data_IF_011372342686
#
_entry.id   IF_011372342686
#
_cell.length_a   1.000
_cell.length_b   1.000
_cell.length_c   1.000
_cell.angle_alpha   90.00
_cell.angle_beta   90.00
_cell.angle_gamma   90.00
#
_symmetry.space_group_name_H-M   'P 1'
#
loop_
_entity.id
_entity.type
_entity.pdbx_description
1 polymer ?
#
# COMPACT_ATOMS: atom_id res chain seq x y z
N UNK A 1 16.88 8.04 16.47
CA UNK A 1 16.21 7.92 15.38
C UNK A 1 16.50 8.93 14.43
N UNK A 2 16.66 8.47 12.98
CA UNK A 2 17.48 9.13 12.26
C UNK A 2 15.89 10.10 11.73
N UNK A 3 16.14 11.53 11.82
CA UNK A 3 15.52 12.83 11.45
C UNK A 3 14.99 12.65 10.04
N UNK A 4 15.42 11.57 9.16
CA UNK A 4 15.35 11.71 7.75
C UNK A 4 14.28 10.91 7.44
N UNK A 5 13.85 10.38 8.48
CA UNK A 5 12.31 9.61 8.19
C UNK A 5 11.13 10.08 8.41
N UNK A 6 11.25 11.53 9.05
CA UNK A 6 10.01 12.38 9.26
C UNK A 6 9.92 13.83 8.12
N UNK A 7 10.95 13.74 7.43
CA UNK A 7 11.51 15.29 6.15
C UNK A 7 10.62 15.44 5.43
N UNK A 8 9.98 15.86 4.72
CA UNK A 8 8.92 16.68 3.39
C UNK A 8 10.48 16.27 2.53
N UNK A 9 9.56 15.95 1.05
CA UNK A 9 10.27 15.62 0.03
C UNK A 9 9.42 16.23 -1.12
N UNK A 10 9.85 16.19 -2.28
CA UNK A 10 8.55 16.47 -3.32
C UNK A 10 8.04 15.74 -3.95
N UNK A 11 8.26 13.88 -3.25
CA UNK A 11 6.87 12.85 -3.34
C UNK A 11 6.12 12.95 -2.08
N UNK A 12 7.06 13.29 -1.05
CA UNK A 12 6.63 12.94 0.18
C UNK A 12 5.68 14.39 0.90
N UNK A 13 5.18 15.03 -0.07
CA UNK A 13 4.24 16.69 -0.03
C UNK A 13 3.85 16.65 1.34
N UNK A 14 3.71 16.26 2.17
CA UNK A 14 2.60 15.90 3.08
C UNK A 14 2.16 17.31 4.42
N UNK A 15 2.77 18.25 3.95
CA UNK A 15 2.29 19.21 4.20
C UNK A 15 1.69 19.97 3.36
N UNK A 16 1.20 19.64 2.74
CA UNK A 16 0.01 20.09 1.34
C UNK A 16 -1.20 20.57 1.96
N UNK A 17 -1.81 21.14 1.74
CA UNK A 17 -3.03 21.47 2.48
C UNK A 17 -3.81 20.03 2.39
N UNK A 18 -4.05 19.35 1.06
CA UNK A 18 -4.75 18.30 0.68
C UNK A 18 -4.97 17.09 2.28
N UNK A 19 -3.99 16.77 2.08
CA UNK A 19 -2.92 15.97 2.77
C UNK A 19 -3.84 16.30 4.50
N UNK A 20 -3.21 17.49 4.88
CA UNK A 20 -3.51 18.28 6.30
C UNK A 20 -4.78 18.01 6.20
N UNK A 21 -5.77 18.38 5.31
CA UNK A 21 -7.29 18.79 5.27
C UNK A 21 -7.73 17.14 6.04
N UNK A 22 -7.26 16.60 5.22
CA UNK A 22 -8.43 14.77 5.32
C UNK A 22 -7.62 14.31 6.56
N UNK A 23 -6.61 14.56 6.71
CA UNK A 23 -6.25 14.09 8.43
C UNK A 23 -6.85 14.76 9.69
N UNK A 24 -6.61 16.33 9.33
CA UNK A 24 -7.88 16.88 10.41
C UNK A 24 -9.06 16.36 10.18
N UNK A 25 -10.01 16.46 9.20
CA UNK A 25 -11.23 15.72 8.87
C UNK A 25 -11.45 14.72 9.69
N UNK A 26 -10.49 13.37 9.22
CA UNK A 26 -10.34 11.92 9.79
C UNK A 26 -10.24 12.07 11.18
N UNK A 27 -9.82 13.70 11.93
CA UNK A 27 -9.54 13.22 13.46
C UNK A 27 -8.20 12.56 13.71
N UNK A 28 -7.16 11.84 12.77
CA UNK A 28 -6.34 10.78 13.32
C UNK A 28 -5.47 11.56 14.06
N UNK A 29 -4.85 12.24 14.12
CA UNK A 29 -4.34 13.18 14.91
C UNK A 29 -4.28 12.85 16.74
N UNK A 30 -5.88 12.74 16.76
CA UNK A 30 -6.13 12.61 17.81
C UNK A 30 -5.86 10.60 18.53
N UNK A 31 -6.04 9.93 17.61
CA UNK A 31 -5.84 8.91 18.03
C UNK A 31 -4.68 8.33 18.63
N UNK A 32 -4.74 7.28 19.38
CA UNK A 32 -3.37 6.71 19.52
C UNK A 32 -2.45 6.37 18.52
N UNK A 33 -0.85 6.36 18.43
CA UNK A 33 -0.38 5.90 17.34
C UNK A 33 -0.56 4.49 16.85
N UNK A 34 -0.83 3.65 17.45
CA UNK A 34 -1.31 2.34 16.51
C UNK A 34 -2.30 2.31 15.69
N UNK A 35 -3.34 3.18 16.79
CA UNK A 35 -4.77 3.59 15.58
C UNK A 35 -4.35 4.46 14.63
N UNK A 36 -3.24 5.70 14.33
CA UNK A 36 -3.04 6.57 13.61
C UNK A 36 -2.44 6.00 12.17
N UNK A 37 -1.64 4.75 12.52
CA UNK A 37 -1.01 3.77 11.73
C UNK A 37 -2.23 2.90 10.83
N UNK A 38 -2.87 1.97 11.61
CA UNK A 38 -3.72 1.81 11.20
C UNK A 38 -4.82 2.37 10.20
N UNK A 39 -5.53 3.31 10.79
CA UNK A 39 -6.77 4.16 9.86
C UNK A 39 -5.69 4.89 9.11
N UNK A 40 -4.53 5.15 8.61
CA UNK A 40 -3.78 5.86 7.80
C UNK A 40 -4.01 4.45 6.75
N UNK A 41 -3.08 3.41 7.00
CA UNK A 41 -2.91 2.08 5.56
C UNK A 41 -4.31 1.59 5.64
N UNK A 42 -5.47 1.67 6.53
CA UNK A 42 -6.76 1.22 6.28
C UNK A 42 -7.37 2.32 4.74
N UNK A 43 -7.55 3.37 5.09
CA UNK A 43 -7.50 4.50 4.28
C UNK A 43 -7.29 4.30 2.44
N UNK A 44 -5.83 4.26 2.36
CA UNK A 44 -4.89 3.96 1.24
C UNK A 44 -5.37 2.59 0.56
N UNK A 45 -5.46 1.73 1.44
CA UNK A 45 -5.84 0.10 1.48
C UNK A 45 -7.84 0.20 0.26
N UNK A 46 -8.39 0.59 1.16
CA UNK A 46 -9.94 0.66 0.47
C UNK A 46 -10.29 1.47 0.16
N UNK A 47 -9.57 2.89 0.18
CA UNK A 47 -10.14 4.30 -0.41
C UNK A 47 -9.49 4.67 -1.53
N UNK A 48 -8.67 4.40 -1.88
CA UNK A 48 -7.76 4.77 -2.33
C UNK A 48 -7.53 3.51 -4.19
N UNK A 49 -8.58 3.80 -4.55
CA UNK A 49 -8.45 2.49 -5.65
C UNK A 49 -6.82 2.10 -6.47
N UNK A 50 -7.10 0.56 -6.64
CA UNK A 50 -6.32 0.82 -7.70
C UNK A 50 -6.39 0.52 -9.11
N UNK A 51 -4.82 1.10 -9.70
CA UNK A 51 -4.71 1.82 -11.02
C UNK A 51 -3.42 2.68 -11.07
N UNK A 52 -2.98 2.63 -12.35
CA UNK A 52 -2.40 3.25 -12.93
C UNK A 52 -2.17 4.34 -13.31
N UNK A 53 -1.00 5.10 -12.58
CA UNK A 53 -0.83 6.88 -12.47
C UNK A 53 -0.06 6.83 -13.41
N UNK A 54 -0.01 8.11 -13.74
CA UNK A 54 0.98 8.87 -15.47
C UNK A 54 2.50 8.30 -14.99
N UNK A 55 2.67 8.55 -13.71
CA UNK A 55 4.15 8.18 -13.48
C UNK A 55 4.12 7.73 -11.85
N UNK A 56 5.15 7.08 -11.47
CA UNK A 56 5.47 6.92 -9.83
C UNK A 56 5.94 7.57 -9.29
N UNK A 57 6.74 9.08 -9.35
CA UNK A 57 6.91 10.32 -8.80
C UNK A 57 6.08 11.15 -8.98
N UNK A 58 5.17 10.72 -9.11
CA UNK A 58 4.04 11.67 -8.47
C UNK A 58 4.28 12.06 -7.20
N UNK A 59 3.36 13.36 -6.44
CA UNK A 59 3.42 13.89 -4.97
C UNK A 59 2.46 12.74 -4.51
N UNK A 60 2.04 12.66 -3.60
CA UNK A 60 1.25 12.23 -2.47
C UNK A 60 -0.07 12.99 -2.39
N UNK A 61 -0.21 13.94 -2.71
CA UNK A 61 -1.28 14.91 -3.12
C UNK A 61 -1.88 15.40 -4.31
N UNK A 62 -1.02 14.69 -5.23
CA UNK A 62 -1.57 14.21 -6.07
C UNK A 62 -2.16 12.99 -6.13
N UNK A 63 -1.44 11.81 -5.96
CA UNK A 63 -2.27 10.58 -6.14
C UNK A 63 -3.24 10.38 -4.90
N UNK A 64 -3.71 11.72 -3.94
CA UNK A 64 -4.49 11.68 -2.79
C UNK A 64 -6.05 12.06 -3.74
N UNK A 65 -5.72 13.12 -4.83
CA UNK A 65 -6.51 13.91 -5.89
C UNK A 65 -7.28 12.92 -6.91
N UNK A 66 -6.47 12.07 -7.32
CA UNK A 66 -6.62 11.16 -8.69
C UNK A 66 -7.55 9.84 -8.17
N UNK A 67 -7.71 9.66 -6.63
CA UNK A 67 -8.04 8.82 -5.63
C UNK A 67 -7.97 7.26 -5.91
N UNK A 68 -6.61 7.54 -6.46
CA UNK A 68 -6.26 5.63 -7.00
C UNK A 68 -4.67 5.79 -7.65
N UNK A 69 -4.39 4.05 -7.26
CA UNK A 69 -2.94 4.55 -7.08
C UNK A 69 -2.40 2.83 -7.64
N UNK A 70 -0.96 2.85 -7.72
CA UNK A 70 -0.35 1.18 -7.56
C UNK A 70 0.61 1.39 -6.80
N UNK A 71 1.46 0.40 -6.42
CA UNK A 71 2.21 -0.09 -5.60
C UNK A 71 2.99 0.96 -5.13
N UNK A 72 3.72 1.63 -5.73
CA UNK A 72 4.53 2.89 -5.45
C UNK A 72 3.60 4.10 -4.98
N UNK A 73 2.95 4.54 -6.18
CA UNK A 73 2.08 5.96 -5.75
C UNK A 73 0.98 5.23 -4.05
N UNK A 74 0.30 4.54 -4.16
CA UNK A 74 -0.25 4.70 -2.74
C UNK A 74 0.85 4.17 -1.73
N UNK A 75 2.19 3.63 -2.14
CA UNK A 75 3.23 3.69 -0.93
C UNK A 75 3.54 5.50 -0.29
N UNK A 76 3.47 6.54 -2.05
CA UNK A 76 4.17 7.65 -1.83
C UNK A 76 3.15 8.10 -0.62
N UNK A 77 1.83 8.03 -1.22
CA UNK A 77 0.34 8.60 -0.08
C UNK A 77 0.53 8.02 1.46
N UNK A 78 0.66 6.63 1.36
CA UNK A 78 0.51 5.87 2.91
C UNK A 78 2.05 6.70 3.52
N UNK A 79 3.41 7.11 3.31
CA UNK A 79 4.02 7.73 4.06
C UNK A 79 4.04 9.18 4.04
N UNK A 80 2.92 9.46 3.11
CA UNK A 80 2.95 11.16 3.78
C UNK A 80 2.24 11.45 4.26
N UNK A 81 1.07 10.27 4.68
CA UNK A 81 -0.03 10.39 5.85
C UNK A 81 0.93 10.07 7.25
N UNK A 82 1.56 9.23 6.94
CA UNK A 82 1.96 8.46 8.41
C UNK A 82 3.18 9.87 8.86
N UNK A 83 4.02 10.08 7.69
CA UNK A 83 5.04 11.48 8.09
C UNK A 83 4.04 12.82 8.98
N UNK A 84 2.76 13.12 8.07
CA UNK A 84 1.81 13.93 8.63
C UNK A 84 1.06 13.78 9.68
N UNK A 85 1.26 12.64 10.56
CA UNK A 85 0.66 12.15 11.91
C UNK A 85 2.18 11.87 12.90
N UNK A 86 3.73 12.57 12.51
CA UNK A 86 5.00 12.18 12.93
C UNK A 86 5.30 11.03 12.97
N UNK A 87 4.86 9.54 12.29
CA UNK A 87 5.27 8.54 12.20
C UNK A 87 6.70 8.38 11.50
N UNK A 88 7.94 8.15 11.93
CA UNK A 88 8.82 7.66 11.06
C UNK A 88 8.34 6.33 10.11
N UNK A 89 8.41 6.79 8.88
CA UNK A 89 8.33 5.33 8.39
C UNK A 89 9.52 5.93 6.94
N UNK A 90 9.96 4.69 6.38
CA UNK A 90 10.68 4.39 5.28
C UNK A 90 9.88 3.48 4.24
N UNK A 91 10.68 4.03 2.98
CA UNK A 91 10.20 3.30 1.99
C UNK A 91 11.55 2.44 1.31
N UNK A 92 11.15 0.75 0.97
CA UNK A 92 11.87 0.17 0.13
C UNK A 92 10.74 -0.35 -0.60
N UNK A 93 12.06 -1.09 -1.66
CA UNK A 93 11.49 -1.47 -3.55
C UNK A 93 12.86 -2.09 -3.71
N UNK A 94 12.26 -3.24 -4.41
CA UNK A 94 12.89 -4.21 -5.21
C UNK A 94 12.63 -4.56 -6.45
N UNK A 95 13.12 -5.15 -7.67
CA UNK A 95 12.78 -5.68 -9.01
C UNK A 95 12.46 -6.95 -8.49
N UNK A 96 10.73 -7.59 -8.98
CA UNK A 96 10.30 -8.72 -9.29
C UNK A 96 9.91 -8.98 -10.41
N UNK A 97 9.91 -10.62 -10.48
CA UNK A 97 9.42 -10.51 -12.47
C UNK A 97 8.09 -11.00 -12.52
N UNK A 98 7.85 -10.24 -13.49
CA UNK A 98 6.33 -10.15 -14.35
C UNK A 98 5.08 -10.90 -14.20
N UNK A 99 5.72 -12.29 -13.74
CA UNK A 99 4.88 -13.21 -13.45
C UNK A 99 3.88 -13.44 -12.50
N UNK A 100 3.95 -12.01 -11.70
CA UNK A 100 3.07 -11.73 -10.47
C UNK A 100 1.59 -11.11 -11.24
N UNK A 101 1.98 -10.25 -12.08
CA UNK A 101 0.88 -10.07 -12.95
C UNK A 101 -0.57 -10.29 -13.65
N UNK A 102 0.01 -11.70 -13.80
CA UNK A 102 -0.72 -13.18 -14.29
C UNK A 102 -2.04 -12.89 -13.93
N UNK A 103 -3.01 -12.37 -14.71
CA UNK A 103 -4.66 -12.68 -14.41
C UNK A 103 -5.31 -10.89 -13.58
N UNK A 104 -4.49 -9.96 -13.29
CA UNK A 104 -4.33 -8.71 -12.86
C UNK A 104 -4.52 -7.72 -14.18
N UNK A 105 -3.90 -8.17 -15.08
CA UNK A 105 -3.85 -7.65 -16.53
C UNK A 105 -4.10 -8.61 -17.61
N UNK A 106 -5.10 -8.32 -18.68
CA UNK A 106 -5.27 -8.47 -19.64
C UNK A 106 -4.82 -9.29 -20.14
N UNK A 107 -4.94 -10.51 -20.77
CA UNK A 107 -3.65 -11.62 -20.87
C UNK A 107 -2.78 -10.89 -22.63
N UNK A 108 -3.92 -10.18 -23.80
CA UNK A 108 -3.29 -9.77 -24.96
C UNK A 108 -2.67 -8.78 -24.91
N UNK A 109 -2.44 -8.13 -23.51
CA UNK A 109 -1.13 -6.68 -23.45
C UNK A 109 -0.10 -6.97 -22.51
N UNK A 110 0.01 -8.59 -22.04
CA UNK A 110 0.69 -8.86 -20.99
C UNK A 110 2.34 -9.16 -21.31
N UNK A 111 2.09 -9.29 -22.79
CA UNK A 111 3.40 -8.78 -23.44
C UNK A 111 4.13 -7.70 -23.62
N UNK A 112 3.46 -6.96 -23.32
CA UNK A 112 3.82 -5.20 -23.57
C UNK A 112 4.49 -4.80 -21.56
N UNK A 113 4.57 -5.84 -20.89
CA UNK A 113 4.52 -5.15 -19.42
C UNK A 113 5.90 -5.61 -19.20
N UNK A 114 6.74 -4.56 -18.30
CA UNK A 114 8.00 -4.70 -18.17
C UNK A 114 8.46 -6.16 -17.78
N UNK A 115 9.77 -6.90 -18.11
CA UNK A 115 9.91 -7.82 -17.27
C UNK A 115 10.36 -8.06 -15.99
N UNK A 116 10.40 -6.77 -14.95
CA UNK A 116 11.04 -6.91 -13.96
C UNK A 116 9.61 -5.75 -13.63
N UNK A 117 8.71 -5.54 -12.38
CA UNK A 117 7.80 -4.89 -11.66
C UNK A 117 8.81 -4.62 -10.23
N UNK A 118 8.61 -2.97 -10.17
CA UNK A 118 8.64 -2.76 -8.94
C UNK A 118 8.13 -3.25 -7.87
N UNK A 119 8.37 -4.01 -7.09
CA UNK A 119 7.70 -4.52 -5.72
C UNK A 119 8.24 -3.31 -4.32
N UNK A 120 6.89 -2.59 -4.14
CA UNK A 120 7.43 -1.43 -2.70
C UNK A 120 6.57 -2.07 -1.99
N UNK A 121 6.84 -1.49 -0.30
CA UNK A 121 6.81 -2.06 1.00
C UNK A 121 7.14 -0.65 1.52
N UNK A 122 6.28 -0.65 2.82
CA UNK A 122 6.45 1.04 3.75
C UNK A 122 6.50 0.32 4.94
N UNK A 123 7.85 0.87 5.68
CA UNK A 123 7.91 0.73 7.26
C UNK A 123 7.67 1.96 8.04
N UNK A 124 7.16 1.17 9.24
CA UNK A 124 6.76 2.11 10.76
C UNK A 124 7.71 2.04 11.38
N UNK A 125 8.33 2.75 12.09
CA UNK A 125 8.67 2.92 13.25
C UNK A 125 7.40 2.95 14.86
N UNK A 126 7.63 1.98 14.79
CA UNK A 126 6.57 1.65 16.52
C UNK A 126 7.06 0.80 17.53
N UNK A 127 7.26 1.06 18.70
CA UNK A 127 7.55 0.58 20.10
C UNK A 127 9.01 -0.02 19.67
N UNK A 128 9.51 0.52 19.56
CA UNK A 128 11.21 0.51 19.66
C UNK A 128 11.89 -0.41 17.94
N UNK A 129 10.74 -0.75 17.19
CA UNK A 129 10.66 -1.59 15.98
C UNK A 129 10.17 -1.44 14.78
N UNK A 130 10.95 -1.43 13.63
CA UNK A 130 10.47 -1.28 12.26
C UNK A 130 9.69 -2.22 11.84
N UNK A 131 8.59 -2.49 11.24
CA UNK A 131 7.75 -2.89 11.27
C UNK A 131 6.66 -2.94 9.86
N UNK A 132 6.48 -3.70 8.86
CA UNK A 132 6.07 -3.75 7.69
C UNK A 132 4.18 -3.63 7.44
N UNK A 133 4.32 -2.83 6.71
CA UNK A 133 3.03 -2.38 5.97
C UNK A 133 3.27 -2.93 4.59
N UNK A 134 2.60 -4.22 4.43
CA UNK A 134 2.32 -4.67 3.13
C UNK A 134 1.13 -4.98 2.81
N UNK A 135 0.76 -5.17 1.44
CA UNK A 135 -0.89 -5.39 1.37
C UNK A 135 -2.00 -4.20 1.36
N UNK A 136 -1.34 -3.14 1.33
CA UNK A 136 -2.27 -1.74 0.93
C UNK A 136 -2.82 -1.52 -0.33
N UNK A 137 -1.87 -2.56 -1.40
CA UNK A 137 -2.30 -2.39 -2.75
C UNK A 137 -3.72 -2.73 -3.34
N UNK A 138 -4.26 -3.68 -2.33
CA UNK A 138 -5.75 -4.39 -2.55
C UNK A 138 -6.79 -4.23 -1.97
N UNK A 139 -7.87 -3.61 -2.10
CA UNK A 139 -9.22 -3.29 -1.09
C UNK A 139 -9.28 -5.10 -0.30
N UNK A 140 -9.97 -4.93 0.21
CA UNK A 140 -10.98 -5.98 1.20
C UNK A 140 -11.78 -6.62 -0.41
N UNK A 141 -13.06 -5.65 -0.69
CA UNK A 141 -13.68 -6.51 -1.84
C UNK A 141 -12.95 -7.30 -2.76
N UNK A 142 -11.99 -6.83 -3.38
CA UNK A 142 -11.22 -6.80 -4.38
C UNK A 142 -10.14 -8.54 -3.75
N UNK A 143 -9.79 -8.64 -2.78
CA UNK A 143 -9.58 -9.92 -2.23
C UNK A 143 -10.38 -10.88 -1.61
N UNK A 144 -11.76 -10.72 -1.03
CA UNK A 144 -12.95 -10.78 -0.88
C UNK A 144 -13.31 -11.93 -2.21
N UNK A 145 -13.30 -11.07 -3.22
CA UNK A 145 -13.57 -11.39 -4.72
C UNK A 145 -12.39 -13.07 -5.37
N UNK A 146 -11.64 -12.72 -5.05
CA UNK A 146 -10.60 -14.07 -5.24
C UNK A 146 -10.41 -15.12 -4.53
N UNK A 147 -11.10 -14.82 -3.18
CA UNK A 147 -11.32 -15.81 -2.14
C UNK A 147 -12.35 -16.75 -2.55
N UNK A 148 -13.52 -15.70 -2.85
CA UNK A 148 -14.81 -16.78 -3.40
C UNK A 148 -14.26 -17.30 -4.83
N UNK A 149 -13.61 -16.79 -5.52
CA UNK A 149 -13.57 -17.58 -7.20
C UNK A 149 -12.47 -18.67 -6.73
N UNK A 150 -11.76 -18.64 -5.55
CA UNK A 150 -11.02 -20.47 -5.57
C UNK A 150 -10.90 -20.41 -4.03
N UNK A 151 -12.21 -21.06 -3.52
CA UNK A 151 -12.41 -21.42 -2.39
C UNK A 151 -11.88 -22.56 -1.45
N UNK A 152 -11.27 -23.24 -2.47
CA UNK A 152 -10.82 -24.82 -2.77
C UNK A 152 -8.87 -25.17 -2.17
N UNK A 153 -8.47 -23.57 -1.82
CA UNK A 153 -7.18 -23.64 -2.05
C UNK A 153 -6.77 -22.79 -1.17
N UNK A 154 -6.01 -23.62 -0.50
CA UNK A 154 -5.84 -23.54 1.49
C UNK A 154 -4.28 -23.35 1.46
N UNK A 155 -3.46 -23.32 0.63
CA UNK A 155 -1.84 -23.40 0.80
C UNK A 155 -1.45 -22.50 -0.33
N UNK A 156 -0.25 -22.25 -0.74
CA UNK A 156 0.27 -21.46 -1.68
C UNK A 156 -0.31 -20.47 -2.92
N UNK A 157 -0.98 -19.23 -2.78
CA UNK A 157 -1.67 -18.78 -4.07
C UNK A 157 -0.43 -17.66 -4.75
N UNK A 158 -0.76 -17.75 -6.23
CA UNK A 158 0.22 -16.99 -6.54
C UNK A 158 -0.22 -16.52 -8.04
N UNK A 159 -1.23 -14.88 -7.88
CA UNK A 159 -1.96 -14.20 -9.17
C UNK A 159 -2.72 -13.11 -8.53
N UNK A 160 -3.60 -12.44 -9.85
CA UNK A 160 -4.23 -11.62 -9.60
C UNK A 160 -3.82 -10.83 -8.98
N UNK A 161 -2.25 -10.41 -8.63
CA UNK A 161 -1.66 -9.28 -7.46
C UNK A 161 -1.26 -10.10 -6.07
N UNK A 162 -1.93 -11.11 -5.81
CA UNK A 162 -1.64 -11.85 -4.34
C UNK A 162 -0.52 -12.73 -4.65
N UNK A 163 0.12 -13.15 -3.55
CA UNK A 163 1.19 -14.19 -3.58
C UNK A 163 1.55 -14.51 -2.02
N UNK A 164 0.60 -15.03 -1.44
CA UNK A 164 0.58 -15.95 -0.14
C UNK A 164 0.80 -17.35 -0.13
N UNK A 165 1.62 -17.88 1.18
CA UNK A 165 1.99 -19.14 1.65
C UNK A 165 0.69 -19.64 1.85
N UNK A 166 -0.33 -19.15 2.43
CA UNK A 166 -1.15 -19.74 3.54
C UNK A 166 -2.41 -18.57 2.33
N UNK A 167 -3.77 -18.95 1.80
CA UNK A 167 -4.31 -18.30 1.12
C UNK A 167 -5.74 -18.34 1.87
N UNK A 168 -6.02 -19.40 3.23
CA UNK A 168 -6.81 -19.45 4.11
C UNK A 168 -6.17 -18.84 5.75
N UNK A 169 -6.12 -17.65 5.95
CA UNK A 169 -6.21 -17.14 6.96
C UNK A 169 -7.46 -16.11 7.86
N UNK A 170 -8.58 -16.99 8.26
CA UNK A 170 -9.73 -16.96 9.37
C UNK A 170 -8.94 -17.00 10.90
N UNK A 171 -8.17 -15.36 11.23
CA UNK A 171 -8.07 -15.61 13.15
C UNK A 171 -7.65 -14.32 13.25
N UNK A 172 -6.84 -13.98 12.69
CA UNK A 172 -6.00 -12.22 12.96
C UNK A 172 -5.92 -11.57 11.37
N UNK A 173 -7.15 -10.60 11.44
CA UNK A 173 -7.25 -9.43 10.37
C UNK A 173 -6.30 -8.53 9.43
N UNK A 174 -4.68 -8.90 10.99
CA UNK A 174 -3.40 -8.34 10.07
C UNK A 174 -2.91 -9.13 9.55
N UNK A 175 -2.43 -10.18 9.55
CA UNK A 175 -1.96 -11.14 8.31
C UNK A 175 -1.66 -10.53 7.67
N UNK A 176 -1.29 -9.68 7.19
CA UNK A 176 -1.07 -9.54 5.45
C UNK A 176 -0.94 -10.41 4.49
N UNK A 177 -1.66 -10.71 3.47
CA UNK A 177 -1.66 -10.91 2.11
C UNK A 177 -0.61 -10.88 1.43
N UNK A 178 0.51 -10.98 1.93
CA UNK A 178 2.17 -10.67 1.79
C UNK A 178 1.92 -10.99 0.04
N UNK A 179 2.46 -10.45 -0.86
CA UNK A 179 3.26 -10.98 -1.84
C UNK A 179 4.16 -10.53 -2.10
N UNK A 180 4.57 -11.63 -2.71
CA UNK A 180 5.89 -12.35 -2.97
C UNK A 180 5.70 -11.02 -4.76
#
# INVERSE_FOLDING_TARGET
MDERYKLKTKILDFENHRIQELVQMREWRSLPTFEKIGAAYDFVRDEIKFGYNISDDIPASQVLSDGYGQCNTKGNLLMALLRSLEIPCRFHGFTIDQKLQKGAIPSYVFWMAPKYIIHSWVEVFYDNKWINLEGFILDKLYLNSIKAKFPNESDSFCGYGVATKCFVLSKHPNRVVTGF
#
